data_IF_707805999056
#
_entry.id   IF_707805999056
#
_cell.length_a   1.000
_cell.length_b   1.000
_cell.length_c   1.000
_cell.angle_alpha   90.00
_cell.angle_beta   90.00
_cell.angle_gamma   90.00
#
_symmetry.space_group_name_H-M   'P 1'
#
loop_
_entity.id
_entity.type
_entity.pdbx_description
1 polymer ?
#
# COMPACT_ATOMS: atom_id res chain seq x y z
N UNK A 1 33.49 4.02 -23.66
CA UNK A 1 33.39 4.95 -24.35
C UNK A 1 33.41 5.04 -22.39
N UNK A 2 33.80 6.10 -21.56
CA UNK A 2 33.10 6.65 -20.38
C UNK A 2 31.84 7.71 -20.38
N UNK A 3 30.80 7.68 -20.06
CA UNK A 3 30.20 8.73 -20.24
C UNK A 3 30.88 9.76 -19.51
N UNK A 4 30.35 10.73 -20.65
CA UNK A 4 30.66 12.33 -20.53
C UNK A 4 29.75 12.85 -19.33
N UNK A 5 28.63 12.54 -18.75
CA UNK A 5 28.16 12.70 -17.67
C UNK A 5 28.11 11.96 -16.74
N UNK A 6 28.52 12.35 -15.17
CA UNK A 6 28.12 11.27 -14.49
C UNK A 6 26.31 10.95 -14.23
N UNK A 7 25.88 9.60 -13.82
CA UNK A 7 24.35 9.72 -13.95
C UNK A 7 23.99 9.94 -12.31
N UNK A 8 22.60 10.73 -11.87
CA UNK A 8 22.56 10.91 -11.07
C UNK A 8 22.01 9.82 -10.16
N UNK A 9 22.63 9.65 -8.98
CA UNK A 9 22.05 8.31 -8.39
C UNK A 9 21.43 9.21 -7.02
N UNK A 10 19.98 8.66 -7.04
CA UNK A 10 19.25 9.55 -6.04
C UNK A 10 18.64 8.15 -4.95
N UNK A 11 18.74 8.45 -3.27
CA UNK A 11 18.29 7.26 -2.64
C UNK A 11 16.84 7.70 -2.63
N UNK A 12 15.94 6.76 -3.07
CA UNK A 12 14.39 6.15 -3.46
C UNK A 12 13.80 5.50 -2.49
N UNK A 13 12.58 5.67 -2.95
CA UNK A 13 11.67 4.54 -2.01
C UNK A 13 10.23 4.68 -3.21
N UNK A 14 9.46 3.46 -2.74
CA UNK A 14 8.03 3.50 -3.27
C UNK A 14 7.22 3.52 -1.92
N UNK A 15 6.21 4.05 -2.10
CA UNK A 15 5.13 4.38 -1.14
C UNK A 15 3.42 3.93 -1.44
N UNK A 16 2.68 3.83 -0.32
CA UNK A 16 1.20 3.42 -0.67
C UNK A 16 0.43 4.67 0.56
N UNK A 17 -0.36 5.38 0.06
CA UNK A 17 -1.19 6.29 1.33
C UNK A 17 -2.33 4.92 2.28
N UNK A 18 -2.15 5.67 3.14
CA UNK A 18 -3.41 4.85 3.72
C UNK A 18 -4.29 5.70 3.83
N UNK A 19 -5.74 4.55 3.51
CA UNK A 19 -6.91 5.08 3.30
C UNK A 19 -8.21 4.14 4.14
N UNK A 20 -9.35 4.45 4.08
CA UNK A 20 -10.54 4.68 4.78
C UNK A 20 -11.50 3.73 3.68
N UNK A 21 -12.67 3.28 3.93
CA UNK A 21 -13.66 2.44 3.03
C UNK A 21 -14.65 1.78 3.47
N UNK A 22 -15.55 1.53 2.24
CA UNK A 22 -17.24 1.30 3.09
C UNK A 22 -16.16 -0.70 3.12
N UNK A 23 -17.31 -1.37 4.01
CA UNK A 23 -16.72 -2.73 3.94
C UNK A 23 -17.38 -3.24 2.81
N UNK A 24 -16.22 -4.11 2.32
CA UNK A 24 -16.60 -5.07 0.98
C UNK A 24 -16.53 -4.48 -0.11
N UNK A 25 -16.19 -3.33 -0.21
CA UNK A 25 -16.11 -2.24 -1.46
C UNK A 25 -14.08 -2.06 -1.63
N UNK A 26 -14.40 -1.31 -3.07
CA UNK A 26 -12.55 -1.06 -3.10
C UNK A 26 -12.30 0.07 -3.01
N UNK A 27 -11.26 0.78 -2.19
CA UNK A 27 -10.83 1.94 -1.98
C UNK A 27 -9.59 2.21 -2.81
N UNK A 28 -9.43 3.05 -3.68
CA UNK A 28 -7.97 3.21 -4.37
C UNK A 28 -7.06 3.83 -3.40
N UNK A 29 -5.87 3.30 -3.31
CA UNK A 29 -5.02 3.12 -2.94
C UNK A 29 -3.72 4.18 -3.52
N UNK A 30 -3.28 5.71 -3.25
CA UNK A 30 -2.02 6.36 -4.43
C UNK A 30 -1.25 5.69 -3.98
N UNK A 31 -0.23 5.15 -5.17
CA UNK A 31 1.14 4.53 -4.78
C UNK A 31 2.41 5.79 -5.69
N UNK A 32 3.21 5.78 -5.09
CA UNK A 32 4.30 6.77 -5.38
C UNK A 32 5.52 6.39 -5.20
N UNK A 33 6.12 6.58 -6.10
CA UNK A 33 7.78 6.67 -6.63
C UNK A 33 8.37 8.06 -5.83
N UNK A 34 8.82 7.94 -4.74
CA UNK A 34 9.39 8.99 -4.17
C UNK A 34 11.14 9.05 -3.89
N UNK A 35 11.70 10.13 -3.82
CA UNK A 35 13.08 10.21 -3.37
C UNK A 35 13.56 11.19 -2.85
N UNK A 36 14.96 11.09 -1.76
CA UNK A 36 15.36 12.26 -0.82
C UNK A 36 16.10 13.24 -1.32
N UNK A 37 15.24 14.32 -1.22
CA UNK A 37 16.06 15.53 -1.88
C UNK A 37 16.92 16.76 -0.74
N UNK A 38 17.56 15.81 0.50
CA UNK A 38 17.83 16.59 1.04
C UNK A 38 17.51 16.92 2.41
N UNK A 39 15.93 17.23 2.05
CA UNK A 39 15.33 17.31 3.58
C UNK A 39 14.34 16.75 3.70
N UNK A 40 13.23 16.12 2.19
CA UNK A 40 12.08 15.07 2.50
C UNK A 40 12.09 14.32 1.26
N UNK A 41 11.33 13.22 1.52
CA UNK A 41 11.11 12.07 0.08
C UNK A 41 9.96 13.21 -0.66
N UNK A 42 10.39 13.57 -1.31
CA UNK A 42 9.40 13.68 -2.96
C UNK A 42 9.11 13.23 -3.86
N UNK A 43 8.21 13.38 -4.69
CA UNK A 43 7.79 12.68 -6.05
C UNK A 43 8.40 12.85 -6.81
N UNK A 44 9.26 11.58 -7.34
CA UNK A 44 10.42 11.69 -8.43
C UNK A 44 9.26 11.33 -10.12
N UNK A 45 9.20 12.75 -10.76
CA UNK A 45 8.36 13.20 -11.73
C UNK A 45 9.34 12.53 -12.55
N UNK A 46 10.28 12.31 -12.83
CA UNK A 46 11.32 11.99 -14.17
C UNK A 46 11.17 10.40 -14.20
N UNK A 47 10.27 9.79 -13.27
CA UNK A 47 10.04 7.94 -13.11
C UNK A 47 8.85 8.20 -13.94
N UNK A 48 9.46 6.75 -14.80
CA UNK A 48 7.81 6.63 -15.38
C UNK A 48 7.94 4.94 -15.47
N UNK A 49 8.50 4.52 -14.85
CA UNK A 49 9.94 2.69 -15.07
C UNK A 49 9.54 1.78 -13.88
N UNK A 50 9.33 2.38 -12.59
CA UNK A 50 9.36 1.55 -11.18
C UNK A 50 8.05 0.84 -11.60
N UNK A 51 8.00 -0.61 -11.27
CA UNK A 51 7.16 -1.17 -11.63
C UNK A 51 6.40 -2.03 -10.45
N UNK A 52 5.45 -2.36 -10.30
CA UNK A 52 4.51 -2.46 -8.97
C UNK A 52 3.95 -3.91 -9.76
N UNK A 53 3.24 -5.01 -8.95
CA UNK A 53 2.28 -5.50 -9.09
C UNK A 53 1.14 -6.11 -7.74
N UNK A 54 0.35 -5.07 -8.22
CA UNK A 54 -0.64 -5.18 -6.97
C UNK A 54 -1.71 -6.80 -6.54
N UNK A 55 -0.86 -7.97 -7.25
CA UNK A 55 -1.58 -9.57 -7.58
C UNK A 55 -0.37 -9.93 -6.04
N UNK A 56 0.60 -9.17 -5.86
CA UNK A 56 2.01 -9.50 -5.45
C UNK A 56 1.72 -9.00 -3.54
N UNK A 57 1.02 -9.53 -2.74
CA UNK A 57 0.90 -8.53 -1.79
C UNK A 57 1.27 -9.64 -0.16
N UNK A 58 1.33 -9.10 1.06
CA UNK A 58 1.11 -9.42 2.15
C UNK A 58 0.22 -8.42 2.73
N UNK A 59 -0.38 -9.43 3.85
CA UNK A 59 -1.69 -8.62 4.85
C UNK A 59 -1.70 -8.95 6.21
N UNK A 60 -1.79 -8.11 7.12
CA UNK A 60 -1.38 -8.24 8.43
C UNK A 60 -3.00 -7.65 8.94
N UNK A 61 -3.61 -8.35 9.56
CA UNK A 61 -5.31 -7.86 9.52
C UNK A 61 -5.39 -7.95 11.63
N UNK A 62 -6.25 -7.05 11.96
CA UNK A 62 -6.50 -7.44 13.19
C UNK A 62 -8.22 -8.45 13.66
N UNK A 63 -8.34 -9.17 12.23
CA UNK A 63 -9.25 -9.85 11.91
C UNK A 63 -9.03 -11.36 11.37
N UNK A 64 -9.39 -12.82 12.39
CA UNK A 64 -9.38 -13.73 11.92
C UNK A 64 -9.52 -14.16 10.23
N UNK A 65 -9.03 -14.57 9.82
CA UNK A 65 -9.28 -15.01 8.02
C UNK A 65 -9.89 -13.96 7.43
N UNK A 66 -8.70 -12.75 7.45
CA UNK A 66 -8.99 -11.34 6.72
C UNK A 66 -8.99 -11.67 5.01
N UNK A 67 -9.70 -11.31 4.55
CA UNK A 67 -10.07 -11.32 2.57
C UNK A 67 -9.70 -9.96 2.59
N UNK A 68 -8.82 -9.37 3.10
CA UNK A 68 -8.33 -8.08 2.75
C UNK A 68 -7.08 -8.32 1.50
N UNK A 69 -7.23 -8.00 0.17
CA UNK A 69 -6.34 -7.84 -1.02
C UNK A 69 -5.67 -6.45 -1.04
N UNK A 70 -4.82 -6.37 -2.21
CA UNK A 70 -4.44 -5.38 -3.45
C UNK A 70 -4.57 -5.99 -4.80
N UNK A 71 -5.51 -5.21 -5.67
CA UNK A 71 -5.65 -5.26 -7.18
C UNK A 71 -5.23 -4.34 -7.72
N UNK A 72 -4.91 -4.30 -8.97
CA UNK A 72 -5.08 -3.38 -10.15
C UNK A 72 -6.14 -3.58 -11.55
N UNK A 73 -6.26 -2.53 -12.01
CA UNK A 73 -6.77 -2.78 -13.04
C UNK A 73 -6.22 -2.09 -14.42
N UNK A 74 -5.25 -2.49 -15.09
CA UNK A 74 -4.95 -3.71 -15.72
C UNK A 74 -4.14 -4.79 -14.26
N UNK A 75 -4.85 -6.28 -14.44
CA UNK A 75 -3.98 -7.09 -13.62
C UNK A 75 -2.59 -7.11 -14.22
N UNK A 76 -1.62 -7.46 -13.05
CA UNK A 76 0.11 -7.82 -13.73
C UNK A 76 0.93 -6.84 -13.50
N UNK A 77 2.30 -7.22 -13.69
CA UNK A 77 3.01 -5.32 -13.63
C UNK A 77 3.03 -4.46 -14.64
N UNK A 78 2.76 -3.49 -13.33
CA UNK A 78 2.32 -1.82 -14.22
C UNK A 78 3.46 -0.92 -13.68
N UNK A 79 3.84 0.12 -14.55
CA UNK A 79 4.92 0.72 -13.95
C UNK A 79 4.15 2.10 -13.58
N UNK A 80 4.87 3.17 -12.39
CA UNK A 80 4.57 4.57 -12.31
C UNK A 80 4.52 5.48 -13.43
N UNK A 81 3.84 6.10 -13.22
CA UNK A 81 3.68 7.61 -14.67
C UNK A 81 3.95 9.12 -13.75
N UNK A 82 5.05 9.57 -14.27
CA UNK A 82 5.60 10.60 -13.18
C UNK A 82 5.73 10.52 -12.00
N UNK A 83 6.06 8.84 -11.43
CA UNK A 83 6.28 8.93 -10.44
C UNK A 83 4.95 8.29 -9.64
N UNK A 84 4.23 8.37 -9.79
CA UNK A 84 2.64 8.04 -9.61
C UNK A 84 1.65 7.38 -9.98
N UNK A 85 1.10 6.33 -9.33
CA UNK A 85 -0.09 5.14 -9.93
C UNK A 85 -1.15 5.42 -8.76
N UNK A 86 -2.47 5.64 -9.40
CA UNK A 86 -3.83 5.45 -9.02
C UNK A 86 -4.67 4.24 -9.41
N UNK A 87 -4.17 2.97 -10.08
CA UNK A 87 -4.81 2.62 -10.15
C UNK A 87 -4.64 1.16 -9.17
N UNK A 88 -4.29 1.19 -7.85
CA UNK A 88 -3.75 0.57 -6.95
C UNK A 88 -4.80 0.72 -6.24
N UNK A 89 -5.76 -0.44 -5.51
CA UNK A 89 -7.02 -0.46 -5.24
C UNK A 89 -6.85 -1.82 -3.76
N UNK A 90 -7.41 -1.33 -2.66
CA UNK A 90 -7.48 -2.63 -1.69
C UNK A 90 -9.01 -2.68 -1.78
N UNK A 91 -9.39 -4.21 -1.50
CA UNK A 91 -10.27 -4.63 -1.17
C UNK A 91 -10.87 -5.70 -0.32
N UNK A 92 -12.30 -6.19 -0.37
CA UNK A 92 -12.23 -7.13 0.66
C UNK A 92 -13.00 -8.08 -0.11
N UNK A 93 -13.27 -9.73 -0.07
CA UNK A 93 -13.69 -10.50 -0.85
C UNK A 93 -15.21 -10.66 0.07
N UNK A 94 -14.56 -10.84 1.44
CA UNK A 94 -15.72 -10.80 2.69
C UNK A 94 -15.84 -9.82 3.31
N UNK A 95 -17.26 -8.90 2.73
CA UNK A 95 -17.45 -7.88 3.94
C UNK A 95 -17.77 -8.00 5.41
N UNK A 96 -16.66 -7.29 5.69
CA UNK A 96 -16.49 -7.08 7.44
C UNK A 96 -16.15 -6.03 7.75
N UNK A 97 -15.84 -5.06 8.96
CA UNK A 97 -15.06 -4.38 9.41
C UNK A 97 -14.00 -4.76 9.80
N UNK A 98 -12.93 -4.56 9.14
CA UNK A 98 -10.93 -4.70 9.53
C UNK A 98 -10.24 -3.54 9.60
N UNK A 99 -9.16 -3.32 10.17
CA UNK A 99 -7.84 -3.07 9.63
C UNK A 99 -6.84 -3.69 9.22
N UNK A 100 -6.38 -3.80 8.01
CA UNK A 100 -5.44 -4.61 7.30
C UNK A 100 -4.70 -3.17 6.92
N UNK A 101 -3.22 -3.96 7.31
CA UNK A 101 -1.90 -3.41 6.82
C UNK A 101 -1.21 -4.42 5.38
N UNK A 102 -1.60 -3.55 4.45
CA UNK A 102 -0.77 -4.57 3.16
C UNK A 102 -0.16 -4.24 2.73
N UNK A 103 0.97 -5.42 2.50
CA UNK A 103 2.35 -4.53 2.19
C UNK A 103 2.06 -4.86 0.36
N UNK A 104 2.38 -3.93 -0.01
CA UNK A 104 3.01 -4.45 -1.93
C UNK A 104 4.17 -4.69 -1.94
N UNK A 105 4.54 -5.77 -2.43
CA UNK A 105 5.85 -6.43 -2.37
C UNK A 105 6.57 -6.26 -3.78
N UNK A 106 8.19 -6.11 -3.15
CA UNK A 106 9.23 -5.00 -3.87
C UNK A 106 10.46 -5.71 -4.70
N UNK A 107 11.01 -6.76 -3.16
CA UNK A 107 12.12 -7.71 -3.18
C UNK A 107 11.74 -8.77 -4.09
N UNK A 108 13.04 -9.66 -3.84
CA UNK A 108 12.91 -10.91 -4.44
C UNK A 108 14.05 -12.18 -3.51
N UNK A 109 13.18 -13.01 -2.80
CA UNK A 109 13.39 -13.84 -2.17
C UNK A 109 14.67 -15.23 -3.08
N UNK A 110 14.82 -14.61 -4.60
CA UNK A 110 15.72 -15.84 -5.25
C UNK A 110 17.07 -15.15 -5.16
N UNK A 111 17.45 -14.14 -5.50
CA UNK A 111 18.08 -13.18 -4.88
C UNK A 111 18.95 -12.83 -3.57
N UNK A 112 18.12 -13.18 -2.57
CA UNK A 112 18.17 -13.02 -1.23
C UNK A 112 17.66 -11.51 -0.90
N UNK A 113 17.74 -10.69 -1.36
CA UNK A 113 16.97 -9.19 -1.44
C UNK A 113 15.95 -8.74 -1.49
N UNK A 114 15.21 -9.81 -0.73
CA UNK A 114 13.81 -9.50 0.02
C UNK A 114 14.30 -9.33 1.53
N UNK A 115 13.35 -8.42 1.97
CA UNK A 115 12.93 -8.16 3.45
C UNK A 115 12.05 -9.13 3.80
N UNK A 116 12.88 -9.89 4.91
CA UNK A 116 11.99 -11.04 5.56
C UNK A 116 10.54 -10.47 5.52
N UNK A 117 9.30 -11.73 5.63
CA UNK A 117 8.60 -11.61 5.82
C UNK A 117 7.99 -10.52 6.93
N UNK A 118 7.22 -9.48 6.77
CA UNK A 118 7.04 -8.33 7.31
C UNK A 118 6.84 -8.73 9.07
N UNK A 119 7.41 -7.88 9.69
CA UNK A 119 7.50 -7.84 11.11
C UNK A 119 6.34 -8.28 11.97
N UNK A 120 5.65 -8.89 12.78
CA UNK A 120 4.45 -9.24 13.62
C UNK A 120 4.33 -7.30 13.80
N UNK A 121 3.22 -7.15 14.27
CA UNK A 121 2.49 -5.66 14.53
C UNK A 121 1.97 -6.34 15.93
N UNK A 122 1.68 -5.35 16.85
CA UNK A 122 1.51 -6.08 18.00
C UNK A 122 -0.18 -5.42 18.18
N UNK A 123 -1.04 -5.28 17.22
CA UNK A 123 -2.40 -4.68 17.18
C UNK A 123 -2.92 -5.81 15.82
N UNK A 124 -2.18 -6.09 15.16
CA UNK A 124 -2.25 -6.86 13.54
C UNK A 124 -1.56 -8.10 13.70
N UNK A 125 -2.74 -9.03 13.39
CA UNK A 125 -2.04 -10.90 13.92
C UNK A 125 -1.34 -10.78 11.82
N UNK A 126 -0.57 -11.30 11.53
CA UNK A 126 -0.31 -11.93 10.38
C UNK A 126 -1.09 -12.46 9.70
N UNK A 127 -1.51 -12.38 8.51
CA UNK A 127 -3.12 -13.06 7.92
C UNK A 127 -2.89 -13.83 7.09
N UNK A 128 -1.79 -13.27 5.71
CA UNK A 128 -1.61 -13.83 4.71
C UNK A 128 -0.56 -13.05 4.17
N UNK A 129 0.52 -14.24 4.14
CA UNK A 129 1.75 -13.50 2.61
C UNK A 129 1.57 -15.29 2.04
N UNK A 130 1.09 -15.22 0.87
CA UNK A 130 1.35 -16.29 -0.45
C UNK A 130 2.94 -16.51 -0.55
N UNK A 131 3.46 -17.65 -1.00
CA UNK A 131 4.12 -17.83 -1.63
C UNK A 131 4.70 -17.07 -3.07
N UNK A 132 5.46 -16.19 -2.21
CA UNK A 132 5.70 -14.60 -2.58
C UNK A 132 6.82 -15.27 -4.29
N UNK A 133 7.59 -16.18 -3.69
CA UNK A 133 8.84 -16.81 -4.45
C UNK A 133 8.48 -17.42 -5.82
N UNK A 134 6.82 -17.60 -5.95
CA UNK A 134 6.65 -18.28 -7.00
C UNK A 134 5.70 -17.34 -8.53
N UNK A 135 5.45 -16.09 -7.85
CA UNK A 135 5.22 -14.81 -8.35
C UNK A 135 5.60 -13.94 -9.61
N UNK A 136 7.13 -13.55 -9.64
CA UNK A 136 7.71 -13.54 -10.28
C UNK A 136 8.94 -14.04 -10.59
N UNK A 137 8.84 -14.34 -12.47
CA UNK A 137 9.62 -15.47 -12.83
C UNK A 137 10.63 -14.59 -13.54
N UNK A 138 11.34 -13.86 -13.01
CA UNK A 138 12.70 -12.36 -13.55
C UNK A 138 12.97 -11.70 -12.28
N UNK A 139 14.34 -11.51 -12.15
CA UNK A 139 15.20 -10.65 -11.19
C UNK A 139 15.02 -8.91 -11.77
N UNK A 140 14.40 -9.25 -12.76
CA UNK A 140 13.97 -8.07 -13.61
C UNK A 140 13.17 -6.96 -13.17
N UNK A 141 11.69 -7.67 -12.70
CA UNK A 141 11.29 -6.16 -11.45
C UNK A 141 11.53 -6.51 -10.27
N UNK A 142 12.55 -7.13 -9.73
CA UNK A 142 12.60 -6.88 -8.24
C UNK A 142 13.80 -5.54 -7.97
N UNK A 143 13.00 -4.84 -7.16
CA UNK A 143 13.72 -3.60 -6.80
C UNK A 143 13.78 -3.23 -5.30
N UNK A 144 13.96 -4.19 -4.99
CA UNK A 144 14.22 -4.36 -3.24
C UNK A 144 15.11 -2.68 -2.77
N UNK A 145 15.39 -1.81 -3.51
CA UNK A 145 15.92 -0.41 -3.56
C UNK A 145 14.95 0.66 -3.08
N UNK A 146 13.59 0.14 -3.89
CA UNK A 146 12.11 1.14 -3.16
C UNK A 146 11.87 0.52 -2.03
N UNK A 147 12.11 -0.32 -1.65
CA UNK A 147 12.12 -0.70 0.35
C UNK A 147 12.48 0.50 1.06
N UNK A 148 11.92 0.85 2.25
CA UNK A 148 11.89 2.10 3.23
C UNK A 148 11.98 1.60 4.38
N UNK A 149 12.85 1.76 5.79
CA UNK A 149 12.02 1.52 6.97
C UNK A 149 11.16 2.46 7.28
N UNK A 150 9.79 2.09 7.28
CA UNK A 150 8.59 2.46 7.37
C UNK A 150 8.22 2.87 9.16
N UNK A 151 8.71 1.67 9.94
CA UNK A 151 8.28 1.09 11.22
C UNK A 151 9.30 1.25 11.85
N UNK A 152 10.82 1.33 11.69
CA UNK A 152 11.96 1.36 12.25
C UNK A 152 12.43 -0.01 12.87
N UNK A 153 11.72 -1.10 11.77
CA UNK A 153 11.85 -2.22 11.89
C UNK A 153 13.35 -3.24 11.00
N UNK A 154 14.33 -2.01 10.13
CA UNK A 154 14.67 -2.27 8.95
C UNK A 154 13.82 -2.10 7.70
N UNK A 155 14.25 -2.23 6.36
CA UNK A 155 14.12 -1.98 5.55
C UNK A 155 12.76 -2.82 5.56
N UNK A 156 11.33 -2.29 4.60
CA UNK A 156 10.20 -2.74 4.07
C UNK A 156 9.61 -2.71 2.97
N UNK A 157 9.04 -3.54 2.88
CA UNK A 157 8.19 -3.07 1.68
C UNK A 157 7.27 -1.91 1.87
N UNK A 158 6.92 -1.24 0.76
CA UNK A 158 5.57 -0.25 0.79
C UNK A 158 4.19 -0.88 1.26
N UNK A 159 3.46 0.03 2.23
CA UNK A 159 2.32 -0.60 2.88
C UNK A 159 1.33 0.57 3.13
N UNK A 160 0.13 0.04 3.03
CA UNK A 160 -0.80 0.71 3.13
C UNK A 160 -1.59 0.24 4.42
N UNK A 161 -2.42 0.95 5.30
CA UNK A 161 -3.16 0.94 6.46
C UNK A 161 -4.55 1.22 5.82
N UNK A 162 -5.17 0.25 5.53
CA UNK A 162 -6.28 0.32 5.38
C UNK A 162 -8.19 0.02 5.86
N UNK A 163 -8.38 0.93 6.74
CA UNK A 163 -9.77 1.13 7.59
C UNK A 163 -11.17 0.35 6.85
N UNK A 164 -11.34 -0.53 6.69
CA UNK A 164 -12.47 -1.42 6.16
C UNK A 164 -13.85 -1.01 7.16
N UNK A 165 -15.00 -0.21 6.39
CA UNK A 165 -16.45 -0.26 7.13
C UNK A 165 -16.20 1.32 8.40
N UNK A 166 -15.00 2.14 7.84
CA UNK A 166 -15.50 3.48 8.29
C UNK A 166 -16.15 4.32 7.50
N UNK A 167 -17.67 4.32 7.66
CA UNK A 167 -18.61 4.61 7.13
C UNK A 167 -18.84 6.21 7.83
N UNK A 168 -18.67 7.25 7.40
CA UNK A 168 -19.32 8.71 7.84
C UNK A 168 -20.60 8.47 7.55
N UNK A 169 -21.63 8.65 9.06
CA UNK A 169 -23.06 8.28 8.76
C UNK A 169 -23.51 9.49 7.86
N UNK A 170 -24.49 8.81 7.73
CA UNK A 170 -25.75 9.25 6.64
C UNK A 170 -26.02 11.27 7.08
N UNK A 171 -25.44 11.77 5.53
CA UNK A 171 -25.31 13.29 5.85
C UNK A 171 -26.92 14.15 6.37
N UNK A 172 -27.95 12.98 6.12
CA UNK A 172 -29.19 13.58 6.34
C UNK A 172 -29.05 13.04 8.16
N UNK A 173 -28.80 13.87 9.36
CA UNK A 173 -29.48 13.88 10.86
C UNK A 173 -30.10 15.03 10.56
N UNK A 174 -31.28 15.38 10.16
CA UNK A 174 -32.14 16.62 10.49
C UNK A 174 -32.48 16.35 12.35
N UNK A 175 -31.78 16.85 13.43
CA UNK A 175 -32.59 16.69 14.51
C UNK A 175 -33.76 17.36 14.19
N UNK A 176 -34.98 16.48 14.32
CA UNK A 176 -36.24 16.99 14.75
C UNK A 176 -36.27 17.81 16.17
N UNK A 177 -36.37 18.59 16.44
CA UNK A 177 -36.74 19.17 17.88
C UNK A 177 -37.93 18.58 18.00
N UNK A 178 -38.29 17.64 19.13
CA UNK A 178 -39.62 17.64 20.06
C UNK A 178 -40.23 18.86 20.44
N UNK A 179 -41.73 19.57 19.67
CA UNK A 179 -42.11 20.14 19.96
C UNK A 179 -43.01 19.98 21.63
N UNK A 180 -42.53 20.27 22.73
CA UNK A 180 -43.45 20.45 23.92
C UNK A 180 -42.84 20.27 25.35
N UNK A 181 -41.89 21.74 24.85
CA UNK A 181 -41.71 22.56 25.73
C UNK A 181 -43.05 23.71 26.52
N UNK A 182 -44.15 22.95 26.83
CA UNK A 182 -45.18 23.86 27.37
C UNK A 182 -45.11 24.42 29.03
N UNK A 183 -45.42 25.45 29.22
CA UNK A 183 -45.59 26.67 30.46
C UNK A 183 -44.89 25.65 31.62
N UNK A 184 -44.54 26.43 32.86
CA UNK A 184 -45.27 27.05 33.64
C UNK A 184 -44.35 28.90 34.38
#
# INVERSE_FOLDING_TARGET
MPFDTAPDFRYGRMTLDNVSGPQGGSVQVPLRAEYWNGKSFVRNEDDSGSDFDASIYCVMSNVENSSAALSSDPEGVESVVTGSSDIVNAEQANSQREMARIFLRQGDDSIGMNSALPLPDATLNQTQCGDWSAKRDDDEQAQPWLQFNWRNLGDEDPSTVVNFGAYRGNDRIIYRGEPNLIAY
#
